data_IF_342093275021
#
_entry.id   IF_342093275021
#
_cell.length_a   1.000
_cell.length_b   1.000
_cell.length_c   1.000
_cell.angle_alpha   90.00
_cell.angle_beta   90.00
_cell.angle_gamma   90.00
#
_symmetry.space_group_name_H-M   'P 1'
#
loop_
_entity.id
_entity.type
_entity.pdbx_description
1 polymer ?
#
# COMPACT_ATOMS: atom_id res chain seq x y z
N UNK A 1 6.86 17.88 -10.19
CA UNK A 1 5.71 17.53 -10.38
C UNK A 1 5.41 16.41 -11.46
N UNK A 2 4.87 15.61 -10.77
CA UNK A 2 4.23 14.36 -11.51
C UNK A 2 3.21 14.22 -11.55
N UNK A 3 2.60 13.17 -12.85
CA UNK A 3 1.11 12.74 -13.08
C UNK A 3 0.42 12.24 -11.75
N UNK A 4 -0.93 12.69 -11.72
CA UNK A 4 -2.23 12.33 -11.51
C UNK A 4 -2.75 11.10 -11.67
N UNK A 5 -3.41 10.63 -10.48
CA UNK A 5 -4.13 9.14 -10.98
C UNK A 5 -5.02 9.14 -11.81
N UNK A 6 -5.52 10.67 -11.64
CA UNK A 6 -6.95 10.26 -13.08
C UNK A 6 -6.21 10.86 -14.74
N UNK A 7 -4.79 10.80 -14.71
CA UNK A 7 -4.14 11.09 -15.61
C UNK A 7 -3.42 9.60 -15.95
N UNK A 8 -3.42 8.75 -15.18
CA UNK A 8 -2.92 7.71 -15.11
C UNK A 8 -3.83 6.57 -15.44
N UNK A 9 -4.83 6.65 -14.88
CA UNK A 9 -6.28 5.90 -15.73
C UNK A 9 -5.96 5.31 -16.92
N UNK A 10 -6.20 6.26 -17.85
CA UNK A 10 -6.76 6.20 -19.76
C UNK A 10 -5.25 5.14 -20.19
N UNK A 11 -3.99 4.96 -19.60
CA UNK A 11 -3.17 4.91 -20.17
C UNK A 11 -2.45 3.51 -19.45
N UNK A 12 -2.23 3.22 -18.58
CA UNK A 12 -1.27 2.81 -17.59
C UNK A 12 -2.06 1.21 -17.86
N UNK A 13 -0.64 0.40 -18.32
CA UNK A 13 -0.83 -1.13 -18.37
C UNK A 13 -0.11 -1.84 -17.72
N UNK A 14 -0.09 -3.27 -17.68
CA UNK A 14 0.84 -4.24 -16.95
C UNK A 14 2.16 -4.05 -17.31
N UNK A 15 2.89 -2.93 -15.80
CA UNK A 15 4.54 -3.31 -16.33
C UNK A 15 5.24 -3.62 -15.37
N UNK A 16 5.82 -5.02 -15.11
CA UNK A 16 6.69 -5.23 -13.97
C UNK A 16 7.49 -4.94 -13.69
N UNK A 17 8.33 -3.75 -14.34
CA UNK A 17 9.27 -3.13 -14.48
C UNK A 17 9.04 -2.28 -13.40
N UNK A 18 10.72 -2.21 -11.72
CA UNK A 18 10.56 -1.03 -11.58
C UNK A 18 10.24 0.79 -11.55
N UNK A 19 10.76 0.70 -12.96
CA UNK A 19 10.42 2.57 -13.43
C UNK A 19 9.14 2.65 -13.66
N UNK A 20 8.47 1.26 -14.33
CA UNK A 20 7.13 1.34 -14.87
C UNK A 20 6.01 1.39 -13.40
N UNK A 21 6.14 1.05 -12.92
CA UNK A 21 5.51 0.59 -11.62
C UNK A 21 5.62 1.55 -9.97
N UNK A 22 6.85 1.58 -9.98
CA UNK A 22 6.60 2.61 -8.52
C UNK A 22 6.40 3.72 -8.70
N UNK A 23 6.79 4.85 -9.84
CA UNK A 23 6.48 6.12 -9.56
C UNK A 23 4.59 6.25 -9.94
N UNK A 24 3.73 5.15 -10.37
CA UNK A 24 2.12 4.70 -10.05
C UNK A 24 1.73 4.47 -8.60
N UNK A 25 2.67 3.28 -8.26
CA UNK A 25 2.17 3.72 -6.25
C UNK A 25 2.34 4.59 -5.61
N UNK A 26 3.60 5.15 -6.14
CA UNK A 26 3.99 6.64 -4.96
C UNK A 26 2.45 7.03 -5.82
N UNK A 27 2.22 7.98 -6.65
CA UNK A 27 1.18 8.44 -7.16
C UNK A 27 -0.31 7.83 -6.30
N UNK A 28 -0.51 7.13 -6.70
CA UNK A 28 -1.58 6.43 -5.33
C UNK A 28 -1.66 6.95 -4.41
N UNK A 29 -0.84 6.62 -3.54
CA UNK A 29 -0.79 6.60 -2.03
C UNK A 29 -0.66 8.33 -1.71
N UNK A 30 0.33 9.12 -2.52
CA UNK A 30 0.64 10.41 -2.21
C UNK A 30 -0.57 11.36 -2.16
N UNK A 31 -1.48 10.86 -3.85
CA UNK A 31 -2.72 11.35 -3.96
C UNK A 31 -3.89 10.98 -3.10
N UNK A 32 -3.86 10.26 -2.02
CA UNK A 32 -4.93 9.52 -1.41
C UNK A 32 -5.39 10.52 -0.24
N UNK A 33 -6.48 10.19 0.18
CA UNK A 33 -6.91 10.78 1.80
C UNK A 33 -7.05 9.70 2.70
N UNK A 34 -6.84 8.60 2.51
CA UNK A 34 -7.02 7.15 3.41
C UNK A 34 -6.18 6.08 2.65
N UNK A 35 -5.89 5.06 3.54
CA UNK A 35 -5.77 3.91 3.29
C UNK A 35 -6.53 3.42 2.62
N UNK A 36 -7.72 2.83 2.51
CA UNK A 36 -8.63 2.47 1.38
C UNK A 36 -8.41 3.28 0.13
N UNK A 37 -8.90 4.64 0.16
CA UNK A 37 -8.31 5.37 -1.26
C UNK A 37 -7.15 5.13 -1.68
N UNK A 38 -6.11 4.87 -1.12
CA UNK A 38 -4.68 4.72 -1.90
C UNK A 38 -4.88 3.48 -2.20
N UNK A 39 -5.38 2.15 -1.93
CA UNK A 39 -5.53 0.97 -2.56
C UNK A 39 -6.72 1.03 -3.80
N UNK A 40 -7.56 1.90 -3.35
CA UNK A 40 -8.62 1.78 -4.67
C UNK A 40 -8.07 2.76 -5.65
N UNK A 41 -7.17 3.36 -5.77
CA UNK A 41 -6.48 4.44 -6.25
C UNK A 41 -5.68 3.17 -7.13
N UNK A 42 -4.96 2.25 -6.62
CA UNK A 42 -3.75 1.57 -7.17
C UNK A 42 -4.43 0.57 -8.35
N UNK A 43 -6.03 0.00 -7.54
CA UNK A 43 -6.47 -1.11 -8.18
C UNK A 43 -7.15 -0.15 -9.46
N UNK A 44 -8.06 0.88 -9.39
CA UNK A 44 -8.42 1.77 -10.64
C UNK A 44 -7.54 2.01 -11.80
N UNK A 45 -6.31 2.34 -11.51
CA UNK A 45 -5.19 2.42 -12.67
C UNK A 45 -4.58 0.89 -13.41
N UNK A 46 -5.18 0.26 -13.11
CA UNK A 46 -5.32 -1.38 -13.61
C UNK A 46 -3.38 -2.10 -13.33
N UNK A 47 -3.26 -2.84 -14.77
CA UNK A 47 -1.92 -2.70 -14.70
C UNK A 47 -1.97 -3.77 -13.85
N UNK A 48 -0.04 -4.26 -13.17
CA UNK A 48 0.42 -4.95 -12.17
C UNK A 48 -0.65 -4.65 -10.68
N UNK A 49 -1.80 -4.44 -10.92
CA UNK A 49 -2.78 -4.14 -9.62
C UNK A 49 -2.01 -4.45 -8.45
N UNK A 50 -1.25 -5.79 -8.26
CA UNK A 50 -0.69 -6.61 -7.12
C UNK A 50 0.24 -6.09 -6.68
N UNK A 51 1.54 -5.70 -7.67
CA UNK A 51 2.46 -4.81 -7.16
C UNK A 51 2.55 -3.23 -6.81
N UNK A 52 1.50 -2.57 -7.50
CA UNK A 52 1.17 -1.48 -7.20
C UNK A 52 0.27 -1.26 -6.12
N UNK A 53 -0.46 -2.15 -5.60
CA UNK A 53 -1.13 -2.18 -4.22
C UNK A 53 -0.50 -2.25 -3.03
N UNK A 54 0.27 -3.12 -3.15
CA UNK A 54 1.40 -3.95 -2.30
C UNK A 54 2.69 -2.60 -2.11
N UNK A 55 2.92 -1.51 -2.56
CA UNK A 55 3.64 -0.90 -2.70
C UNK A 55 2.69 0.42 -1.93
N UNK A 56 1.94 0.78 -2.71
CA UNK A 56 0.88 2.21 -2.70
C UNK A 56 0.79 1.66 -0.89
N UNK A 57 0.01 0.49 -0.55
CA UNK A 57 -0.60 0.21 0.52
C UNK A 57 0.57 0.23 1.78
N UNK A 58 1.66 0.38 1.66
CA UNK A 58 2.71 0.32 2.58
C UNK A 58 3.21 1.58 3.12
N UNK A 59 2.54 2.34 1.96
CA UNK A 59 3.02 3.49 2.18
C UNK A 59 1.85 4.19 3.17
N UNK A 60 0.61 4.33 2.20
CA UNK A 60 -0.34 4.36 3.08
C UNK A 60 -0.60 4.24 4.33
N UNK A 61 -0.15 2.84 5.04
CA UNK A 61 -0.20 2.49 6.20
C UNK A 61 0.74 3.46 6.73
N UNK A 62 1.79 4.07 6.80
CA UNK A 62 2.83 4.69 7.11
C UNK A 62 2.07 6.89 7.48
N UNK A 63 1.35 6.90 6.63
CA UNK A 63 0.82 8.28 6.18
C UNK A 63 -0.55 8.79 7.06
N UNK A 64 -1.48 7.45 6.80
CA UNK A 64 -2.75 7.48 7.55
C UNK A 64 -3.12 6.03 8.55
N UNK A 65 -2.17 4.97 8.69
CA UNK A 65 -2.50 4.24 9.87
C UNK A 65 -2.90 3.19 8.83
N UNK A 66 -3.28 1.72 9.44
CA UNK A 66 -4.19 0.61 8.91
C UNK A 66 -5.30 0.52 9.41
N UNK A 67 -6.48 0.39 8.73
CA UNK A 67 -7.35 -0.15 9.38
C UNK A 67 -7.82 -1.05 9.39
N UNK A 68 -8.06 -1.60 11.11
CA UNK A 68 -8.36 -2.35 11.81
C UNK A 68 -9.15 -3.77 11.36
N UNK A 69 -10.21 -3.38 10.41
CA UNK A 69 -11.10 -4.33 9.87
C UNK A 69 -10.31 -4.74 8.34
N UNK A 70 -9.70 -4.02 7.77
CA UNK A 70 -8.34 -4.31 6.43
C UNK A 70 -7.31 -5.50 7.19
N UNK A 71 -7.15 -5.11 8.55
CA UNK A 71 -5.62 -6.04 8.41
C UNK A 71 -6.36 -7.22 9.12
N UNK A 72 -7.38 -7.32 10.07
CA UNK A 72 -8.21 -8.56 10.18
C UNK A 72 -8.45 -9.19 9.14
N UNK A 73 -8.47 -8.95 7.91
CA UNK A 73 -9.43 -9.40 6.88
C UNK A 73 -8.16 -9.73 5.76
N UNK A 74 -7.23 -9.36 6.15
CA UNK A 74 -5.91 -9.70 5.44
C UNK A 74 -4.90 -10.35 6.35
N UNK A 75 -4.97 -10.51 7.76
CA UNK A 75 -4.52 -11.27 8.43
C UNK A 75 -5.22 -13.18 8.64
N UNK A 76 -6.58 -13.18 8.39
CA UNK A 76 -7.19 -14.46 7.98
C UNK A 76 -6.83 -15.32 6.47
N UNK A 77 -5.95 -14.48 6.10
CA UNK A 77 -5.79 -15.40 4.56
C UNK A 77 -4.42 -15.77 4.93
N UNK A 78 -3.57 -15.10 5.34
CA UNK A 78 -2.26 -15.22 6.15
C UNK A 78 -2.23 -16.65 5.87
N UNK A 79 -0.85 -17.67 5.75
CA UNK A 79 -0.22 -18.71 6.22
C UNK A 79 -0.04 -18.44 7.41
N UNK A 80 -0.16 -19.38 8.86
CA UNK A 80 0.84 -19.29 10.08
C UNK A 80 2.10 -18.73 10.23
N UNK A 81 2.71 -19.03 9.14
CA UNK A 81 4.50 -18.79 9.45
C UNK A 81 4.62 -17.08 9.14
N UNK A 82 3.42 -16.83 7.75
CA UNK A 82 3.62 -15.15 7.68
C UNK A 82 3.18 -14.40 9.20
N UNK A 83 2.27 -14.78 9.93
CA UNK A 83 1.46 -14.32 11.14
C UNK A 83 2.70 -13.87 11.79
N UNK A 84 3.51 -15.07 12.41
CA UNK A 84 3.97 -15.04 12.90
C UNK A 84 5.16 -14.46 13.09
N UNK A 85 5.45 -14.33 11.70
CA UNK A 85 6.48 -13.00 11.23
C UNK A 85 6.08 -11.54 11.28
N UNK A 86 5.08 -11.04 10.74
CA UNK A 86 4.41 -9.88 10.88
C UNK A 86 4.14 -9.43 12.17
N UNK A 87 3.96 -10.49 13.58
CA UNK A 87 3.89 -10.45 14.71
C UNK A 87 5.46 -9.88 15.32
N UNK A 88 6.15 -10.49 14.80
CA UNK A 88 7.73 -10.13 15.41
C UNK A 88 7.91 -8.68 14.67
N UNK A 89 7.86 -8.42 13.85
CA UNK A 89 7.99 -7.41 12.61
C UNK A 89 6.80 -5.99 13.38
N UNK A 90 5.90 -6.37 13.93
CA UNK A 90 5.07 -5.26 14.44
C UNK A 90 5.15 -5.19 15.71
N UNK A 91 5.51 -6.10 16.67
CA UNK A 91 6.66 -6.34 18.00
C UNK A 91 7.45 -5.35 18.23
N UNK A 92 8.71 -5.71 17.16
CA UNK A 92 10.31 -4.61 17.14
C UNK A 92 9.83 -3.51 16.57
N UNK A 93 8.88 -3.15 15.54
CA UNK A 93 8.35 -1.70 15.21
C UNK A 93 8.06 -0.85 17.10
N UNK A 94 6.98 -1.91 17.49
CA UNK A 94 6.38 -1.04 19.33
C UNK A 94 7.95 -1.35 20.03
N UNK A 95 9.16 -1.31 19.77
CA UNK A 95 10.14 -0.85 20.37
C UNK A 95 10.77 0.25 19.62
N UNK A 96 10.58 0.35 18.55
CA UNK A 96 11.31 1.39 17.67
C UNK A 96 10.53 3.09 17.76
N UNK A 97 9.23 2.58 17.91
CA UNK A 97 8.20 4.09 18.21
C UNK A 97 8.10 4.34 19.64
N UNK A 98 9.01 5.77 19.65
CA UNK A 98 9.03 6.56 21.01
C UNK A 98 7.24 7.69 20.52
N UNK A 99 6.21 7.31 21.00
CA UNK A 99 5.21 8.06 21.05
C UNK A 99 5.22 9.36 20.47
N UNK A 100 4.44 9.27 19.04
CA UNK A 100 4.39 11.07 18.91
C UNK A 100 3.95 11.56 20.06
N UNK A 101 4.73 12.41 20.72
CA UNK A 101 4.07 13.36 21.97
C UNK A 101 3.03 14.67 21.32
#
# INVERSE_FOLDING_TARGET
>A
MGQSVDEIRPWYEFDETCPGSVPQALTCALEATSYEDAIRNAISIGGDSDTVACIAGSLAEALFGMPSEIAAEAERRLYPSMKRLMERMYHDRGRQNPAKG
#
